data_IF_998663933475
#
_entry.id   IF_998663933475
#
_cell.length_a   1.000
_cell.length_b   1.000
_cell.length_c   1.000
_cell.angle_alpha   90.00
_cell.angle_beta   90.00
_cell.angle_gamma   90.00
#
_symmetry.space_group_name_H-M   'P 1'
#
loop_
_entity.id
_entity.type
_entity.pdbx_description
1 polymer ?
#
# COMPACT_ATOMS: atom_id res chain seq x y z
N UNK A 1 8.70 -6.79 -14.91
CA UNK A 1 8.16 -7.35 -13.91
C UNK A 1 6.96 -7.75 -14.33
N UNK A 2 5.97 -8.63 -13.34
CA UNK A 2 4.72 -9.69 -13.99
C UNK A 2 3.27 -8.74 -13.73
N UNK A 3 2.86 -8.56 -14.84
CA UNK A 3 1.74 -7.96 -14.83
C UNK A 3 0.26 -9.00 -14.14
N UNK A 4 0.08 -8.28 -12.79
CA UNK A 4 -0.45 -8.49 -11.39
C UNK A 4 -2.12 -8.78 -11.65
N UNK A 5 -2.23 -7.42 -12.38
CA UNK A 5 -3.86 -7.35 -13.01
C UNK A 5 -4.17 -8.41 -13.88
N UNK A 6 -3.55 -9.00 -15.17
CA UNK A 6 -3.80 -9.48 -15.70
C UNK A 6 -3.86 -10.97 -15.19
N UNK A 7 -2.66 -11.57 -14.75
CA UNK A 7 -2.73 -12.96 -13.95
C UNK A 7 -3.76 -12.76 -12.96
N UNK A 8 -4.17 -11.73 -11.97
CA UNK A 8 -5.39 -12.46 -11.02
C UNK A 8 -6.79 -12.30 -11.71
N UNK A 9 -6.96 -11.40 -12.67
CA UNK A 9 -8.39 -11.73 -13.94
C UNK A 9 -8.46 -13.24 -14.46
N UNK A 10 -7.13 -13.68 -14.97
CA UNK A 10 -6.90 -15.14 -15.53
C UNK A 10 -7.57 -16.09 -14.59
N UNK A 11 -7.06 -15.35 -13.41
CA UNK A 11 -7.64 -16.81 -12.32
C UNK A 11 -9.29 -16.75 -11.91
N UNK A 12 -9.72 -15.46 -12.06
CA UNK A 12 -11.27 -15.36 -11.89
C UNK A 12 -11.60 -14.12 -11.30
N UNK A 13 -10.66 -13.70 -10.62
CA UNK A 13 -10.53 -12.19 -9.16
C UNK A 13 -10.55 -10.95 -10.20
N UNK A 14 -10.93 -10.14 -9.27
CA UNK A 14 -10.77 -9.03 -9.90
C UNK A 14 -9.50 -7.93 -9.49
N UNK A 15 -8.97 -6.86 -10.14
CA UNK A 15 -7.90 -6.11 -9.50
C UNK A 15 -8.35 -4.90 -9.66
N UNK A 16 -7.08 -4.19 -9.15
CA UNK A 16 -7.15 -2.55 -9.74
C UNK A 16 -5.47 -2.13 -9.91
N UNK A 17 -5.73 -1.68 -10.05
CA UNK A 17 -3.90 -1.52 -10.62
C UNK A 17 -4.11 0.68 -10.23
N UNK A 18 -3.02 0.67 -9.15
CA UNK A 18 -2.98 2.56 -8.59
C UNK A 18 -1.58 2.92 -8.55
N UNK A 19 -1.60 4.18 -9.63
CA UNK A 19 -0.14 4.82 -10.16
C UNK A 19 -0.06 5.66 -9.31
N UNK A 20 -0.63 6.39 -8.51
CA UNK A 20 -0.91 7.76 -7.65
C UNK A 20 -1.05 7.44 -6.28
N UNK A 21 -0.86 7.97 -5.18
CA UNK A 21 -0.65 8.37 -4.22
C UNK A 21 -2.73 8.34 -4.13
N UNK A 22 -2.85 9.87 -4.16
CA UNK A 22 -4.45 10.12 -4.49
C UNK A 22 -5.66 9.13 -5.10
N UNK A 23 -4.98 7.87 -5.66
CA UNK A 23 -5.78 6.86 -6.29
C UNK A 23 -6.03 5.70 -5.30
N UNK A 24 -5.63 5.43 -4.25
CA UNK A 24 -5.79 4.44 -3.13
C UNK A 24 -7.37 4.53 -2.54
N UNK A 25 -7.05 5.70 -2.14
CA UNK A 25 -8.41 5.52 -1.38
C UNK A 25 -9.83 5.29 -2.63
N UNK A 26 -10.19 5.76 -3.21
CA UNK A 26 -10.95 5.66 -4.76
C UNK A 26 -10.90 3.88 -4.82
N UNK A 27 -9.57 3.69 -5.43
CA UNK A 27 -9.39 2.22 -5.22
C UNK A 27 -10.14 1.06 -4.30
N UNK A 28 -9.55 1.53 -3.01
CA UNK A 28 -10.03 0.50 -2.13
C UNK A 28 -11.55 0.81 -1.96
N UNK A 29 -12.39 2.11 -2.02
CA UNK A 29 -13.76 1.83 -2.61
C UNK A 29 -14.58 1.42 -3.16
N UNK A 30 -13.97 1.03 -4.45
CA UNK A 30 -13.97 0.12 -5.59
C UNK A 30 -14.00 -1.30 -5.30
N UNK A 31 -12.75 -1.73 -4.68
CA UNK A 31 -12.74 -3.23 -4.70
C UNK A 31 -13.59 -3.36 -3.37
N UNK A 32 -14.00 -2.82 -2.49
CA UNK A 32 -15.17 -3.67 -1.71
C UNK A 32 -16.51 -3.57 -2.72
N UNK A 33 -17.33 -2.84 -3.39
CA UNK A 33 -17.91 -2.75 -4.20
C UNK A 33 -17.65 -4.08 -4.83
N UNK A 34 -17.05 -4.49 -5.52
CA UNK A 34 -16.51 -5.91 -6.63
C UNK A 34 -16.12 -6.62 -5.46
N UNK A 35 -16.04 -6.44 -4.50
CA UNK A 35 -15.84 -7.71 -3.49
C UNK A 35 -17.29 -8.39 -2.89
N UNK A 36 -18.20 -6.99 -2.81
CA UNK A 36 -19.82 -7.06 -2.52
C UNK A 36 -20.59 -7.94 -3.93
N UNK A 37 -20.23 -7.59 -4.88
CA UNK A 37 -20.45 -8.01 -6.05
C UNK A 37 -20.65 -9.24 -7.00
N UNK A 38 -18.96 -9.50 -6.78
CA UNK A 38 -18.59 -10.65 -7.43
C UNK A 38 -18.06 -12.05 -6.39
N UNK A 39 -18.30 -11.41 -4.97
CA UNK A 39 -17.74 -12.39 -4.15
C UNK A 39 -16.81 -13.33 -4.48
N UNK A 40 -15.36 -12.60 -5.27
CA UNK A 40 -14.64 -12.61 -5.89
C UNK A 40 -13.64 -12.27 -4.57
N UNK A 41 -11.86 -12.61 -4.43
CA UNK A 41 -11.01 -11.67 -4.29
C UNK A 41 -10.89 -10.71 -5.01
N UNK A 42 -10.43 -9.65 -4.59
CA UNK A 42 -10.16 -7.85 -5.16
C UNK A 42 -8.35 -7.67 -4.98
N UNK A 43 -7.82 -7.73 -5.96
CA UNK A 43 -6.03 -7.20 -5.32
C UNK A 43 -6.35 -6.04 -6.45
N UNK A 44 -5.81 -5.07 -5.07
CA UNK A 44 -5.36 -3.40 -5.89
C UNK A 44 -4.05 -3.55 -5.25
N UNK A 45 -3.00 -3.44 -6.76
CA UNK A 45 -1.54 -3.53 -7.07
C UNK A 45 -1.54 -2.02 -7.11
N UNK A 46 -0.36 -1.67 -6.16
CA UNK A 46 0.42 -0.11 -6.07
C UNK A 46 1.55 -0.14 -6.84
N UNK A 47 1.79 0.35 -7.84
CA UNK A 47 3.02 1.11 -8.33
C UNK A 47 3.72 2.19 -7.69
N UNK A 48 4.99 1.17 -6.77
CA UNK A 48 6.15 1.84 -6.04
C UNK A 48 7.20 2.24 -7.21
N UNK A 49 8.05 2.95 -6.37
CA UNK A 49 9.21 3.88 -6.98
C UNK A 49 9.82 2.54 -6.93
N UNK A 50 11.50 2.60 -8.01
CA UNK A 50 12.36 1.23 -8.26
C UNK A 50 12.61 0.30 -6.59
N UNK A 51 13.30 1.70 -5.99
CA UNK A 51 14.09 1.85 -5.08
C UNK A 51 13.76 2.84 -3.22
N UNK A 52 13.35 2.21 -2.45
CA UNK A 52 13.15 2.80 -1.39
C UNK A 52 13.41 1.85 -0.19
N UNK A 53 14.57 2.45 0.71
CA UNK A 53 15.33 1.62 1.44
C UNK A 53 14.18 1.72 2.98
N UNK A 54 13.84 0.43 3.38
CA UNK A 54 12.80 0.57 4.79
C UNK A 54 14.05 0.73 6.08
N UNK A 55 13.45 1.27 6.85
CA UNK A 55 14.55 0.97 8.19
C UNK A 55 14.71 -0.21 9.06
N UNK A 56 16.28 -0.72 9.23
CA UNK A 56 16.69 -1.56 9.76
C UNK A 56 18.20 -1.51 10.52
N UNK A 57 18.16 -2.76 10.65
CA UNK A 57 19.62 -2.57 11.82
C UNK A 57 19.85 -4.44 12.26
N UNK A 58 20.76 -4.44 13.00
CA UNK A 58 21.41 -5.57 13.30
C UNK A 58 20.72 -6.23 14.76
N UNK A 59 20.57 -5.23 15.46
CA UNK A 59 20.70 -4.76 16.79
C UNK A 59 19.33 -3.67 16.74
N UNK A 60 18.70 -4.11 18.03
CA UNK A 60 17.90 -2.68 18.76
C UNK A 60 18.10 -1.43 18.79
N UNK A 61 19.48 -1.70 19.35
CA UNK A 61 19.77 -0.40 19.34
C UNK A 61 20.96 0.21 18.73
N UNK A 62 20.96 0.01 17.40
CA UNK A 62 21.60 -0.13 15.97
C UNK A 62 21.11 -0.12 14.44
N UNK A 63 19.36 0.25 14.92
CA UNK A 63 18.62 0.63 13.20
C UNK A 63 19.13 2.00 12.60
N UNK A 64 19.31 1.66 11.21
CA UNK A 64 19.80 2.81 10.61
C UNK A 64 18.36 3.34 10.04
N UNK A 65 18.34 4.75 9.70
CA UNK A 65 16.98 5.16 9.41
C UNK A 65 17.75 5.77 7.99
N UNK A 66 17.22 5.20 6.46
CA UNK A 66 17.28 5.65 5.47
C UNK A 66 16.92 6.84 4.93
N UNK A 67 15.04 6.89 5.28
CA UNK A 67 14.61 7.99 4.96
C UNK A 67 14.02 9.15 6.23
N UNK A 68 13.44 10.09 5.54
CA UNK A 68 12.85 11.31 6.61
C UNK A 68 12.58 10.64 7.89
N UNK A 69 12.74 11.05 9.39
CA UNK A 69 12.26 10.89 10.71
C UNK A 69 10.77 11.70 10.63
N UNK A 70 9.86 11.16 11.02
CA UNK A 70 8.72 12.17 11.01
C UNK A 70 9.16 13.00 11.84
N UNK A 71 8.67 14.18 12.19
CA UNK A 71 8.96 15.73 12.95
C UNK A 71 7.84 15.89 13.72
N UNK A 72 6.64 15.52 12.85
CA UNK A 72 5.36 15.36 13.74
C UNK A 72 4.58 14.97 13.32
N UNK A 73 3.06 15.24 13.65
CA UNK A 73 1.82 15.14 13.47
C UNK A 73 1.55 14.65 12.28
N UNK A 74 2.05 15.67 11.13
CA UNK A 74 1.79 16.00 9.63
C UNK A 74 2.31 14.91 8.67
N UNK A 75 3.57 14.34 9.42
CA UNK A 75 3.99 13.36 9.16
C UNK A 75 4.05 12.08 9.02
N UNK A 76 3.61 12.00 9.76
CA UNK A 76 2.72 10.61 10.78
C UNK A 76 1.46 10.38 11.14
N UNK A 77 0.52 11.07 9.97
CA UNK A 77 -1.13 11.63 11.11
C UNK A 77 -1.72 10.40 11.33
N UNK A 78 -1.61 8.79 11.23
CA UNK A 78 -2.15 7.94 11.29
C UNK A 78 -1.69 7.06 12.91
N UNK A 79 -0.36 7.61 13.68
CA UNK A 79 0.09 6.98 14.32
C UNK A 79 -0.88 7.52 15.61
N UNK A 80 -0.81 6.55 16.67
CA UNK A 80 -2.26 6.22 17.70
C UNK A 80 -2.12 7.26 18.41
N UNK A 81 -0.51 7.29 19.20
CA UNK A 81 0.06 7.83 20.11
C UNK A 81 0.03 9.53 19.91
N UNK A 82 -0.62 9.83 18.95
CA UNK A 82 -0.76 11.59 17.95
C UNK A 82 -2.06 11.22 17.60
N UNK A 83 -3.03 9.90 17.80
CA UNK A 83 -4.81 10.56 17.79
C UNK A 83 -4.94 10.82 19.37
N UNK A 84 -5.92 12.39 19.23
CA UNK A 84 -5.99 12.79 20.46
C UNK A 84 -7.57 11.56 20.92
#
# INVERSE_FOLDING_TARGET
>A
GVDHVAVVEGLGCKALRVSKPEEIQPAFIQAQALMRQHRVPVVVEVMLERVTNVAMGTEINNITEFEDLAAGKADAPTAIALLD
#
